data_IF_564864728480
#
_entry.id   IF_564864728480
#
_cell.length_a   1.000
_cell.length_b   1.000
_cell.length_c   1.000
_cell.angle_alpha   90.00
_cell.angle_beta   90.00
_cell.angle_gamma   90.00
#
_symmetry.space_group_name_H-M   'P 1'
#
loop_
_entity.id
_entity.type
_entity.pdbx_description
1 polymer ?
#
# COMPACT_ATOMS: atom_id res chain seq x y z
N UNK A 1 11.72 -4.15 2.62
CA UNK A 1 12.04 -5.51 3.29
C UNK A 1 12.29 -5.13 4.57
N UNK A 2 13.49 -4.84 4.99
CA UNK A 2 14.38 -4.58 5.90
C UNK A 2 13.24 -3.57 7.13
N UNK A 3 12.90 -2.56 6.73
CA UNK A 3 11.53 -2.31 7.52
C UNK A 3 11.03 -2.91 8.19
N UNK A 4 10.23 -3.88 7.62
CA UNK A 4 9.10 -5.47 7.91
C UNK A 4 9.84 -6.01 9.26
N UNK A 5 11.56 -6.26 8.29
CA UNK A 5 11.91 -7.39 9.29
C UNK A 5 12.33 -6.42 10.99
N UNK A 6 12.45 -5.42 11.06
CA UNK A 6 12.79 -4.54 12.54
C UNK A 6 11.43 -4.43 13.04
N UNK A 7 10.66 -4.52 12.26
CA UNK A 7 9.11 -3.77 12.74
C UNK A 7 8.93 -5.63 13.49
N UNK A 8 8.79 -6.19 12.45
CA UNK A 8 8.30 -7.65 13.44
C UNK A 8 9.16 -7.59 14.39
N UNK A 9 10.26 -7.82 14.45
CA UNK A 9 11.48 -8.06 15.48
C UNK A 9 11.40 -7.20 16.50
N UNK A 10 10.72 -5.70 16.50
CA UNK A 10 10.64 -5.16 17.53
C UNK A 10 8.91 -5.52 18.26
N UNK A 11 8.51 -6.24 17.94
CA UNK A 11 6.82 -6.69 18.05
C UNK A 11 5.70 -5.09 17.29
N UNK A 12 6.45 -4.66 16.71
CA UNK A 12 5.09 -3.77 16.31
C UNK A 12 3.64 -4.02 15.78
N UNK A 13 2.86 -3.39 14.85
CA UNK A 13 1.90 -3.41 14.75
C UNK A 13 1.77 -4.33 13.70
N UNK A 14 1.16 -5.15 13.46
CA UNK A 14 0.75 -6.59 11.99
C UNK A 14 0.76 -5.69 10.77
N UNK A 15 -0.14 -5.03 11.11
CA UNK A 15 -0.88 -3.86 9.82
C UNK A 15 0.29 -2.95 9.48
N UNK A 16 1.20 -2.37 9.95
CA UNK A 16 2.18 -1.38 9.99
C UNK A 16 3.41 -2.55 9.19
N UNK A 17 3.83 -3.50 9.85
CA UNK A 17 4.79 -4.38 9.28
C UNK A 17 4.25 -5.43 7.81
N UNK A 18 2.89 -5.80 7.63
CA UNK A 18 1.93 -5.85 6.09
C UNK A 18 2.01 -4.57 5.01
N UNK A 19 2.09 -3.52 5.70
CA UNK A 19 2.06 -2.06 5.06
C UNK A 19 3.48 -1.98 4.66
N UNK A 20 4.78 -2.05 5.03
CA UNK A 20 6.17 -2.21 4.65
C UNK A 20 6.37 -3.63 3.74
N UNK A 21 5.27 -4.42 4.01
CA UNK A 21 5.72 -5.99 3.03
C UNK A 21 4.61 -5.27 1.46
N UNK A 22 3.74 -4.67 1.43
CA UNK A 22 2.78 -3.95 0.59
C UNK A 22 3.79 -3.09 -0.56
N UNK A 23 4.15 -2.53 0.24
CA UNK A 23 5.14 -0.96 -0.07
C UNK A 23 6.90 -1.73 -0.95
N UNK A 24 7.10 -3.02 -0.03
CA UNK A 24 8.37 -3.25 -0.91
C UNK A 24 8.19 -4.04 -2.33
N UNK A 25 6.42 -4.79 -2.64
CA UNK A 25 6.60 -5.41 -3.20
C UNK A 25 5.92 -4.66 -4.51
N UNK A 26 5.19 -3.74 -4.47
CA UNK A 26 4.91 -2.09 -5.17
C UNK A 26 5.97 -1.65 -5.95
N UNK A 27 7.41 -1.50 -4.98
CA UNK A 27 8.53 -1.13 -5.77
C UNK A 27 9.31 -2.11 -6.35
N UNK A 28 9.22 -3.30 -6.06
CA UNK A 28 9.35 -4.36 -7.12
C UNK A 28 8.48 -4.58 -8.31
N UNK A 29 7.90 -4.63 -8.57
CA UNK A 29 6.73 -4.42 -9.53
C UNK A 29 6.90 -3.48 -10.61
N UNK A 30 7.27 -2.69 -9.71
CA UNK A 30 7.67 -0.72 -11.19
C UNK A 30 8.59 -1.09 -11.09
N UNK A 31 9.97 -1.57 -10.37
CA UNK A 31 11.05 -1.61 -11.17
C UNK A 31 11.16 -2.62 -11.99
N UNK A 32 10.47 -3.33 -11.93
CA UNK A 32 10.53 -4.36 -12.55
C UNK A 32 9.88 -4.00 -14.43
N UNK A 33 8.66 -3.21 -14.05
CA UNK A 33 8.07 -2.42 -15.24
C UNK A 33 8.78 -1.74 -15.86
N UNK A 34 9.75 -0.67 -15.11
CA UNK A 34 10.07 0.14 -15.56
C UNK A 34 11.44 -0.23 -16.40
N UNK A 35 11.77 -1.59 -15.66
CA UNK A 35 13.15 -2.25 -16.30
C UNK A 35 12.29 -2.78 -17.86
N UNK A 36 11.56 -2.88 -18.09
CA UNK A 36 10.66 -4.02 -19.62
C UNK A 36 10.26 -2.55 -20.41
N UNK A 37 9.49 -1.70 -19.85
CA UNK A 37 9.03 -0.41 -20.64
C UNK A 37 9.50 0.83 -20.58
N UNK A 38 10.87 1.09 -20.03
CA UNK A 38 11.32 2.34 -19.54
C UNK A 38 10.37 3.39 -19.08
N UNK A 39 8.95 3.08 -18.40
CA UNK A 39 8.29 4.09 -18.02
C UNK A 39 8.12 3.42 -16.38
N UNK A 40 7.93 5.00 -16.08
CA UNK A 40 7.27 4.58 -14.38
C UNK A 40 5.96 4.64 -14.22
N UNK A 41 5.70 3.39 -13.62
CA UNK A 41 4.11 3.00 -13.00
C UNK A 41 3.53 4.01 -12.06
N UNK A 42 2.34 4.40 -12.82
CA UNK A 42 1.79 5.13 -11.89
C UNK A 42 0.38 4.31 -10.70
N UNK A 43 0.05 4.84 -9.65
CA UNK A 43 -0.58 4.07 -8.80
C UNK A 43 0.39 3.21 -7.81
N UNK A 44 -0.54 2.64 -6.99
CA UNK A 44 -0.62 1.84 -5.89
C UNK A 44 -1.02 0.57 -5.89
N UNK A 45 -1.98 0.06 -6.71
CA UNK A 45 -2.71 -1.08 -6.74
C UNK A 45 -1.59 -2.39 -7.43
N UNK A 46 -1.45 -2.83 -6.40
CA UNK A 46 -0.64 -4.37 -7.05
C UNK A 46 -0.98 -5.48 -7.45
N UNK A 47 -2.52 -5.36 -7.78
CA UNK A 47 -3.08 -6.65 -9.04
C UNK A 47 -3.42 -5.36 -10.65
N UNK A 48 -3.34 -4.04 -10.31
CA UNK A 48 -3.28 -3.65 -11.41
C UNK A 48 -1.46 -3.51 -11.93
N UNK A 49 -0.63 -3.49 -11.22
CA UNK A 49 0.89 -3.63 -11.61
C UNK A 49 1.48 -4.89 -11.85
N UNK A 50 1.04 -5.89 -11.36
CA UNK A 50 1.01 -7.21 -11.31
C UNK A 50 0.44 -7.91 -12.73
N UNK A 51 -1.00 -7.14 -12.70
CA UNK A 51 -1.49 -7.68 -14.80
C UNK A 51 -0.84 -7.12 -15.57
N UNK A 52 0.07 -5.82 -15.45
CA UNK A 52 0.86 -5.34 -16.87
C UNK A 52 2.10 -5.80 -16.27
N UNK A 53 2.60 -6.55 -15.23
CA UNK A 53 4.07 -7.19 -15.45
C UNK A 53 3.82 -8.94 -16.02
N UNK A 54 2.91 -9.58 -16.15
CA UNK A 54 2.31 -10.76 -16.88
C UNK A 54 2.32 -10.49 -17.93
N UNK A 55 2.11 -9.38 -18.81
CA UNK A 55 2.68 -9.22 -20.12
C UNK A 55 4.23 -9.32 -21.04
N UNK A 56 4.95 -9.10 -19.46
CA UNK A 56 6.33 -9.30 -20.24
C UNK A 56 6.72 -10.69 -19.38
N UNK A 57 6.18 -11.16 -18.12
CA UNK A 57 6.74 -12.26 -17.68
C UNK A 57 5.61 -13.39 -17.26
N UNK A 58 4.94 -14.12 -17.90
CA UNK A 58 3.95 -14.94 -17.57
C UNK A 58 3.96 -15.51 -16.49
N UNK A 59 4.97 -15.46 -15.50
CA UNK A 59 5.58 -16.46 -14.31
C UNK A 59 4.81 -15.68 -13.52
N UNK A 60 5.09 -14.89 -13.25
CA UNK A 60 4.06 -13.55 -12.18
C UNK A 60 2.42 -13.62 -12.24
N UNK A 61 1.90 -14.32 -13.06
CA UNK A 61 0.38 -14.59 -12.79
C UNK A 61 0.10 -15.38 -11.91
N UNK A 62 0.54 -16.57 -10.91
CA UNK A 62 1.27 -17.09 -10.56
C UNK A 62 0.10 -16.33 -9.20
N UNK A 63 1.19 -15.36 -8.44
CA UNK A 63 0.62 -13.85 -7.74
C UNK A 63 -0.43 -13.52 -7.51
N UNK A 64 -0.86 -13.35 -8.77
CA UNK A 64 -2.48 -12.69 -8.62
C UNK A 64 -3.11 -12.43 -7.89
N UNK A 65 -3.80 -13.70 -6.74
CA UNK A 65 -3.91 -14.13 -5.84
C UNK A 65 -3.87 -13.12 -4.49
N UNK A 66 -2.04 -13.56 -4.26
CA UNK A 66 -1.34 -12.65 -3.20
C UNK A 66 -1.31 -11.49 -3.33
N UNK A 67 -0.56 -10.82 -4.67
CA UNK A 67 -1.32 -9.42 -5.18
C UNK A 67 -2.53 -8.92 -4.52
N UNK A 68 -4.13 -9.41 -4.53
CA UNK A 68 -5.28 -9.12 -4.07
C UNK A 68 -5.12 -8.73 -2.34
N UNK A 69 -4.68 -10.00 -2.34
CA UNK A 69 -4.81 -10.01 -0.51
C UNK A 69 -3.75 -9.02 0.11
N UNK A 70 -2.53 -8.77 -0.65
CA UNK A 70 -1.44 -8.40 0.44
C UNK A 70 -1.64 -6.39 0.03
N UNK A 71 -2.59 -6.30 -1.14
CA UNK A 71 -3.31 -5.07 -1.87
C UNK A 71 -3.66 -4.48 -0.92
N UNK A 72 -4.93 -5.17 0.16
CA UNK A 72 -5.80 -4.90 1.38
C UNK A 72 -5.00 -4.22 2.57
N UNK A 73 -3.59 -4.22 2.62
CA UNK A 73 -2.81 -3.71 3.48
C UNK A 73 -2.41 -2.35 3.32
N UNK A 74 -2.92 -2.05 1.87
CA UNK A 74 -1.87 -0.72 1.39
C UNK A 74 -3.27 0.47 2.54
N UNK A 75 -2.30 1.77 3.02
CA UNK A 75 -3.14 2.42 4.32
C UNK A 75 -3.37 4.00 3.83
N UNK A 76 -3.46 4.24 2.54
CA UNK A 76 -3.99 5.22 2.26
C UNK A 76 -5.80 5.18 2.22
N UNK A 77 -6.16 4.04 1.51
CA UNK A 77 -7.52 3.81 1.68
C UNK A 77 -8.08 3.59 3.59
N UNK A 78 -7.08 3.87 4.48
CA UNK A 78 -8.02 3.21 5.86
C UNK A 78 -7.87 4.28 7.01
N UNK A 79 -6.78 5.55 6.62
CA UNK A 79 -6.88 6.58 7.81
C UNK A 79 -8.16 7.48 6.65
N UNK A 80 -9.46 7.11 7.99
CA UNK A 80 -10.67 8.11 7.52
C UNK A 80 -10.10 9.79 7.14
N UNK A 81 -9.65 10.04 5.88
CA UNK A 81 -9.69 11.59 5.74
C UNK A 81 -10.64 11.85 6.90
N UNK A 82 -10.25 12.58 7.86
CA UNK A 82 -10.95 13.04 9.05
C UNK A 82 -11.60 12.43 9.60
N UNK A 83 -11.14 12.03 10.85
CA UNK A 83 -12.46 11.27 11.93
C UNK A 83 -13.18 12.26 12.01
N UNK A 84 -14.80 12.06 11.54
CA UNK A 84 -15.79 12.89 11.14
C UNK A 84 -16.20 13.62 12.88
N UNK A 85 -15.90 12.85 14.02
CA UNK A 85 -15.91 13.33 15.46
C UNK A 85 -15.00 14.14 15.78
N UNK A 86 -13.98 14.45 14.89
CA UNK A 86 -13.07 15.41 15.30
C UNK A 86 -13.17 16.69 14.59
N UNK A 87 -13.81 16.58 13.63
CA UNK A 87 -14.50 18.18 13.06
C UNK A 87 -15.55 18.61 13.86
N UNK A 88 -16.71 18.09 14.38
CA UNK A 88 -17.31 18.38 15.39
C UNK A 88 -16.91 19.26 16.56
N UNK A 89 -15.77 18.75 17.29
CA UNK A 89 -15.44 19.57 18.36
C UNK A 89 -14.99 20.77 18.00
N UNK A 90 -14.37 21.15 17.05
CA UNK A 90 -14.02 22.09 17.06
C UNK A 90 -14.97 23.26 16.61
N UNK A 91 -16.55 22.95 15.85
CA UNK A 91 -17.52 23.80 15.78
C UNK A 91 -18.41 24.56 17.57
N UNK A 92 -18.15 23.43 18.37
CA UNK A 92 -18.37 24.46 19.49
C UNK A 92 -17.80 24.92 20.66
N UNK A 93 -16.50 25.57 20.33
CA UNK A 93 -16.19 26.59 21.61
C UNK A 93 -15.99 27.93 20.55
N UNK A 94 -16.85 28.03 19.63
CA UNK A 94 -17.06 30.13 19.29
C UNK A 94 -18.42 30.33 19.24
N UNK A 95 -19.11 29.72 19.61
CA UNK A 95 -20.54 29.95 19.91
C UNK A 95 -21.09 30.65 21.73
N UNK A 96 -19.83 30.35 22.40
CA UNK A 96 -20.01 31.24 23.98
C UNK A 96 -18.91 31.94 24.44
N UNK A 97 -18.63 33.28 23.46
CA UNK A 97 -18.16 34.46 24.16
C UNK A 97 -18.79 35.80 23.86
#
# INVERSE_FOLDING_TARGET
MRSAEILLEHNADNGIVCFHCQQAIEKYLKGFLINATGELQEGHNLVKLCKKAVAYDRALSEFTKDMAFVNTYYIEAKYPAEDPLLSVKKTQKDVLK
#
